data_IF_121876442954
#
_entry.id   IF_121876442954
#
_cell.length_a   1.000
_cell.length_b   1.000
_cell.length_c   1.000
_cell.angle_alpha   90.00
_cell.angle_beta   90.00
_cell.angle_gamma   90.00
#
_symmetry.space_group_name_H-M   'P 1'
#
loop_
_entity.id
_entity.type
_entity.pdbx_description
1 polymer ?
#
# COMPACT_ATOMS: atom_id res chain seq x y z
N UNK A 1 20.84 -12.44 7.98
CA UNK A 1 20.42 -13.62 7.60
C UNK A 1 21.33 -13.50 6.02
N UNK A 2 21.50 -15.03 5.74
CA UNK A 2 22.24 -15.15 4.85
C UNK A 2 22.47 -14.55 3.33
N UNK A 3 22.99 -13.92 2.90
CA UNK A 3 22.91 -13.52 1.20
C UNK A 3 22.20 -13.84 0.40
N UNK A 4 22.61 -15.03 0.31
CA UNK A 4 21.48 -16.09 -0.26
C UNK A 4 20.02 -16.40 -0.22
N UNK A 5 19.62 -16.01 1.17
CA UNK A 5 18.29 -16.39 1.22
C UNK A 5 17.20 -15.10 1.11
N UNK A 6 18.38 -13.76 1.72
CA UNK A 6 18.10 -12.25 1.34
C UNK A 6 17.51 -12.39 -0.77
N UNK A 7 18.78 -12.82 -1.37
CA UNK A 7 18.29 -12.69 -3.00
C UNK A 7 17.44 -13.45 -3.40
N UNK A 8 17.06 -14.84 -2.73
CA UNK A 8 16.12 -15.80 -2.91
C UNK A 8 14.47 -14.88 -2.57
N UNK A 9 14.16 -14.46 -1.21
CA UNK A 9 13.02 -13.80 -0.99
C UNK A 9 12.70 -12.46 -1.93
N UNK A 10 13.90 -11.61 -2.53
CA UNK A 10 13.50 -10.36 -3.46
C UNK A 10 12.88 -11.33 -4.49
N UNK A 11 13.91 -12.19 -5.02
CA UNK A 11 13.43 -13.11 -6.73
C UNK A 11 11.56 -13.37 -6.56
N UNK A 12 11.19 -13.66 -5.13
CA UNK A 12 10.15 -14.76 -4.88
C UNK A 12 9.08 -13.45 -4.83
N UNK A 13 9.43 -12.50 -3.91
CA UNK A 13 8.41 -11.20 -3.94
C UNK A 13 8.05 -10.51 -5.22
N UNK A 14 9.03 -10.26 -6.74
CA UNK A 14 9.59 -9.52 -7.30
C UNK A 14 8.49 -10.77 -8.29
N UNK A 15 8.71 -11.55 -8.53
CA UNK A 15 7.54 -12.80 -9.36
C UNK A 15 6.11 -12.78 -8.97
N UNK A 16 6.07 -12.55 -7.37
CA UNK A 16 4.57 -12.64 -6.92
C UNK A 16 4.26 -11.04 -7.26
N UNK A 17 4.83 -10.16 -7.00
CA UNK A 17 4.17 -8.89 -7.07
C UNK A 17 3.59 -8.39 -9.05
N UNK A 18 4.62 -9.16 -9.48
CA UNK A 18 4.60 -8.95 -11.27
C UNK A 18 3.03 -9.86 -11.55
N UNK A 19 3.28 -10.98 -11.21
CA UNK A 19 2.22 -12.06 -11.45
C UNK A 19 0.78 -11.27 -11.04
N UNK A 20 0.62 -11.24 -9.68
CA UNK A 20 -0.78 -10.33 -9.32
C UNK A 20 -0.93 -8.90 -10.49
N UNK A 21 -0.10 -8.43 -11.04
CA UNK A 21 0.19 -7.29 -11.75
C UNK A 21 -0.90 -7.77 -13.19
N UNK A 22 0.03 -8.66 -13.67
CA UNK A 22 -0.37 -9.51 -15.14
C UNK A 22 -1.61 -9.52 -15.17
N UNK A 23 -2.13 -10.81 -14.00
CA UNK A 23 -3.24 -11.21 -13.68
C UNK A 23 -4.54 -10.15 -13.67
N UNK A 24 -4.30 -9.33 -13.13
CA UNK A 24 -5.05 -7.99 -12.62
C UNK A 24 -5.88 -7.44 -13.50
N UNK A 25 -4.61 -6.69 -14.10
CA UNK A 25 -4.59 -5.93 -14.98
C UNK A 25 -5.19 -6.22 -16.54
N UNK A 26 -5.68 -7.76 -16.60
CA UNK A 26 -6.77 -7.84 -17.61
C UNK A 26 -6.60 -7.70 -18.93
N UNK A 27 -7.67 -6.43 -18.99
CA UNK A 27 -7.66 -5.85 -21.03
C UNK A 27 -7.03 -4.06 -20.50
N UNK A 28 -6.47 -4.18 -19.42
CA UNK A 28 -5.93 -2.80 -18.88
C UNK A 28 -4.55 -2.62 -19.51
N UNK A 29 -4.01 -2.06 -20.25
CA UNK A 29 -2.93 -1.51 -20.54
C UNK A 29 -1.72 -1.72 -19.74
N UNK A 30 -0.41 -2.29 -19.60
CA UNK A 30 0.60 -2.21 -18.85
C UNK A 30 1.17 -1.02 -17.95
N UNK A 31 1.04 -0.30 -18.96
CA UNK A 31 1.50 1.27 -18.30
C UNK A 31 0.57 2.03 -17.82
N UNK A 32 -0.84 1.96 -17.82
CA UNK A 32 -1.70 2.07 -17.09
C UNK A 32 -2.41 1.53 -16.29
N UNK A 33 -1.92 0.38 -16.39
CA UNK A 33 -2.03 -0.37 -14.70
C UNK A 33 -0.73 -0.29 -13.91
N UNK A 34 0.17 0.21 -14.33
CA UNK A 34 1.17 0.22 -13.37
C UNK A 34 1.14 1.28 -11.93
N UNK A 35 0.84 2.45 -12.69
CA UNK A 35 0.38 4.03 -11.47
C UNK A 35 -0.60 2.81 -10.20
N UNK A 36 -1.93 2.33 -10.62
CA UNK A 36 -2.79 1.46 -9.69
C UNK A 36 -1.72 0.59 -8.99
N UNK A 37 -1.08 -0.68 -9.54
CA UNK A 37 -0.07 -1.77 -8.64
C UNK A 37 0.97 -0.96 -8.09
N UNK A 38 1.61 0.01 -8.33
CA UNK A 38 2.47 0.73 -7.74
C UNK A 38 2.00 1.84 -6.26
N UNK A 39 1.06 2.15 -6.32
CA UNK A 39 -0.05 3.08 -5.60
C UNK A 39 -0.71 1.96 -4.39
N UNK A 40 -0.79 1.09 -4.69
CA UNK A 40 -1.41 0.09 -4.15
C UNK A 40 -0.90 -1.08 -3.06
N UNK A 41 0.82 -1.09 -3.72
CA UNK A 41 1.50 -1.71 -3.37
C UNK A 41 2.44 -0.53 -2.23
N UNK A 42 2.35 0.45 -2.12
CA UNK A 42 2.98 1.45 -1.41
C UNK A 42 1.86 1.85 -0.30
N UNK A 43 0.95 1.86 -0.64
CA UNK A 43 -0.46 1.79 0.09
C UNK A 43 -0.28 0.96 1.80
N UNK A 44 -0.03 -0.50 0.85
CA UNK A 44 0.12 -1.60 1.88
C UNK A 44 1.41 -1.55 2.12
N UNK A 45 2.46 -0.90 2.01
CA UNK A 45 3.85 -0.89 2.85
C UNK A 45 3.51 0.40 3.54
N UNK A 46 2.81 1.23 3.83
CA UNK A 46 2.74 2.44 4.74
C UNK A 46 2.02 1.88 5.72
N UNK A 47 0.74 0.78 5.28
CA UNK A 47 -0.41 0.25 6.31
C UNK A 47 0.38 -1.17 7.04
N UNK A 48 1.86 -1.53 6.56
CA UNK A 48 2.31 -2.98 7.70
C UNK A 48 3.36 -2.10 7.87
N UNK A 49 4.21 -1.06 7.76
CA UNK A 49 5.33 -0.10 8.48
C UNK A 49 4.46 0.37 9.63
N UNK A 50 3.24 0.70 9.32
CA UNK A 50 2.17 1.87 10.57
C UNK A 50 2.17 0.78 11.57
N UNK A 51 1.40 -0.55 11.29
CA UNK A 51 1.29 -1.24 11.88
C UNK A 51 2.17 -2.43 12.88
N UNK A 52 3.69 -2.28 12.37
CA UNK A 52 4.53 -2.74 12.79
C UNK A 52 5.37 -1.39 13.93
N UNK A 53 4.98 0.09 13.82
CA UNK A 53 5.17 0.56 14.78
C UNK A 53 4.30 0.73 15.82
N UNK A 54 2.84 1.02 15.44
CA UNK A 54 2.28 1.24 16.93
C UNK A 54 1.86 -0.18 17.37
N UNK A 55 2.09 -1.31 16.57
CA UNK A 55 2.48 -2.44 17.70
C UNK A 55 2.95 -2.53 18.56
N UNK A 56 4.61 -1.86 18.58
CA UNK A 56 5.87 -1.86 19.53
C UNK A 56 5.32 -0.96 20.54
N UNK A 57 4.99 0.54 20.40
CA UNK A 57 4.37 1.54 21.25
C UNK A 57 3.18 0.74 22.39
N UNK A 58 2.31 0.10 21.50
CA UNK A 58 1.04 -0.86 22.43
C UNK A 58 1.54 -2.13 23.07
N UNK A 59 2.65 -2.66 22.71
CA UNK A 59 3.55 -3.86 23.43
C UNK A 59 2.64 -4.35 24.61
N UNK A 60 3.60 -3.06 25.37
CA UNK A 60 3.22 -3.01 27.08
C UNK A 60 1.71 -3.67 27.55
N UNK A 61 0.76 -2.90 26.60
CA UNK A 61 -0.61 -2.95 26.94
C UNK A 61 -1.29 -4.15 26.66
N UNK A 62 -0.52 -4.95 25.58
CA UNK A 62 -1.07 -5.82 24.93
C UNK A 62 -1.96 -5.98 24.00
N UNK A 63 -1.94 -4.82 23.64
CA UNK A 63 -2.84 -4.15 22.21
C UNK A 63 -2.16 -4.64 21.03
N UNK A 64 -2.81 -5.15 20.01
CA UNK A 64 -2.37 -5.08 18.50
C UNK A 64 -3.47 -4.12 17.58
N UNK A 65 -2.85 -3.03 17.27
CA UNK A 65 -3.55 -1.89 16.92
C UNK A 65 -4.54 -2.58 15.17
N UNK A 66 -3.76 -3.56 14.57
CA UNK A 66 -4.49 -4.43 13.96
C UNK A 66 -5.99 -5.13 14.46
N UNK A 67 -5.63 -5.22 15.23
CA UNK A 67 -7.13 -6.24 15.71
C UNK A 67 -7.72 -5.30 16.53
N UNK A 68 -7.68 -3.72 16.66
CA UNK A 68 -8.09 -2.73 17.24
C UNK A 68 -9.50 -2.18 16.77
N UNK A 69 -10.83 -2.65 17.41
CA UNK A 69 -11.95 -1.94 17.02
C UNK A 69 -12.91 -0.95 17.40
N UNK A 70 -13.61 -0.15 16.56
CA UNK A 70 -14.17 0.94 17.18
C UNK A 70 -15.40 0.59 18.42
N UNK A 71 -15.21 -0.74 18.68
CA UNK A 71 -16.66 -1.23 20.05
C UNK A 71 -14.88 -1.06 21.36
N UNK A 72 -13.80 -1.17 21.49
CA UNK A 72 -12.99 -1.15 22.28
C UNK A 72 -13.17 0.18 22.88
N UNK A 73 -13.06 -0.13 24.45
CA UNK A 73 -13.78 1.06 25.27
C UNK A 73 -12.48 2.07 25.27
N UNK A 74 -11.61 1.60 25.19
CA UNK A 74 -10.89 2.49 24.75
C UNK A 74 -9.73 2.98 23.67
N UNK A 75 -10.48 3.04 22.36
CA UNK A 75 -10.71 2.69 21.28
C UNK A 75 -9.82 4.79 21.31
N UNK A 76 -10.06 5.38 21.55
CA UNK A 76 -10.33 6.90 21.29
C UNK A 76 -8.90 7.12 21.62
N UNK A 77 -8.79 6.71 23.06
CA UNK A 77 -7.85 6.83 23.65
C UNK A 77 -6.35 6.40 23.41
N UNK A 78 -6.23 5.24 22.63
CA UNK A 78 -5.44 4.56 21.96
C UNK A 78 -5.23 5.44 20.54
N UNK A 79 -6.11 5.63 19.84
CA UNK A 79 -6.19 5.94 18.56
C UNK A 79 -5.01 7.49 18.61
N UNK A 80 -5.84 8.12 19.33
CA UNK A 80 -5.09 9.57 20.02
C UNK A 80 -3.59 9.73 19.92
N UNK A 81 -3.32 8.95 21.01
CA UNK A 81 -1.70 8.11 21.29
C UNK A 81 -1.10 7.52 20.61
N UNK A 82 -1.48 7.01 19.55
CA UNK A 82 -0.93 6.15 18.89
C UNK A 82 -0.55 7.15 17.16
N UNK A 83 -1.39 8.23 17.00
CA UNK A 83 -1.35 9.24 16.29
C UNK A 83 -0.71 10.52 16.68
N UNK A 84 0.11 10.74 17.53
CA UNK A 84 0.59 12.07 17.88
C UNK A 84 2.35 11.39 18.16
N UNK A 85 2.53 9.89 18.33
CA UNK A 85 3.51 9.21 17.99
C UNK A 85 3.75 9.34 16.51
N UNK A 86 3.01 8.69 16.08
CA UNK A 86 3.08 7.98 14.83
C UNK A 86 3.35 9.38 13.68
N UNK A 87 2.82 10.67 14.15
CA UNK A 87 3.22 11.44 13.36
C UNK A 87 4.49 12.08 13.32
N UNK A 88 4.85 12.26 14.56
CA UNK A 88 6.32 12.51 14.83
C UNK A 88 7.68 11.36 14.61
N UNK A 89 7.39 10.12 14.09
CA UNK A 89 8.00 9.07 14.28
C UNK A 89 8.00 8.85 12.36
N UNK A 90 7.33 8.56 11.97
CA UNK A 90 6.24 8.48 10.59
C UNK A 90 6.20 9.06 9.60
N UNK A 91 5.62 10.46 10.07
CA UNK A 91 5.23 11.68 9.54
C UNK A 91 3.75 11.30 8.97
N UNK A 92 3.32 10.29 9.15
CA UNK A 92 1.80 9.91 8.50
C UNK A 92 1.43 9.52 9.64
N UNK A 93 -0.33 9.60 9.26
CA UNK A 93 -0.94 8.60 10.43
C UNK A 93 -2.32 7.87 9.81
N UNK A 94 -2.36 6.41 10.31
CA UNK A 94 -3.46 5.62 9.32
C UNK A 94 -4.05 4.64 10.83
N UNK A 95 -5.41 5.49 10.46
CA UNK A 95 -6.39 4.37 12.05
C UNK A 95 -6.44 3.07 11.60
N UNK A 96 -7.29 2.53 12.66
CA UNK A 96 -7.07 0.79 12.49
C UNK A 96 -8.42 0.49 11.22
N UNK A 97 -8.95 1.07 11.04
CA UNK A 97 -10.23 1.28 9.85
C UNK A 97 -9.19 1.66 8.39
N UNK A 98 -8.54 2.05 8.08
CA UNK A 98 -8.01 2.42 7.14
C UNK A 98 -7.16 1.23 6.82
N UNK A 99 -6.82 0.50 7.67
CA UNK A 99 -5.40 -0.10 7.27
C UNK A 99 -5.74 -1.44 6.15
N UNK A 100 -4.66 -1.18 4.97
CA UNK A 100 -4.66 -1.74 3.96
C UNK A 100 -5.48 -3.54 4.26
N UNK A 101 -4.92 -4.46 5.27
CA UNK A 101 -5.70 -5.67 5.69
C UNK A 101 -7.09 -5.35 6.00
N UNK A 102 -7.55 -4.02 6.78
CA UNK A 102 -8.89 -3.80 7.19
C UNK A 102 -9.61 -3.84 5.92
N UNK A 103 -9.34 -3.14 4.96
CA UNK A 103 -9.69 -2.60 3.94
C UNK A 103 -10.11 -4.21 2.74
N UNK A 104 -9.14 -5.17 2.98
CA UNK A 104 -9.28 -6.42 2.39
C UNK A 104 -9.94 -7.66 2.80
N UNK A 105 -9.96 -7.48 4.51
CA UNK A 105 -11.15 -7.80 5.04
C UNK A 105 -12.34 -7.55 4.97
N UNK A 106 -12.53 -6.30 4.56
CA UNK A 106 -14.30 -6.07 4.24
C UNK A 106 -14.80 -6.28 2.73
N UNK A 107 -13.58 -5.99 1.79
CA UNK A 107 -14.10 -6.50 0.48
C UNK A 107 -13.96 -8.30 0.13
N UNK A 108 -13.27 -9.16 1.01
CA UNK A 108 -13.82 -10.44 1.36
C UNK A 108 -14.54 -10.96 1.80
N UNK A 109 -15.01 -10.00 2.59
CA UNK A 109 -16.32 -10.73 3.37
C UNK A 109 -17.72 -10.01 2.64
N UNK A 110 -17.36 -9.13 1.69
CA UNK A 110 -18.59 -8.59 0.83
C UNK A 110 -17.74 -8.56 -0.17
N UNK A 111 -17.58 -9.40 -1.27
CA UNK A 111 -16.71 -8.97 -2.52
C UNK A 111 -17.83 -8.40 -3.63
N UNK A 112 -18.87 -8.85 -3.77
CA UNK A 112 -19.88 -7.69 -4.58
C UNK A 112 -20.19 -6.60 -4.14
N UNK A 113 -19.09 -6.19 -2.93
CA UNK A 113 -19.52 -4.59 -2.64
C UNK A 113 -21.33 -4.18 -2.53
N UNK A 114 -21.75 -4.77 -2.32
CA UNK A 114 -23.18 -4.10 -1.46
C UNK A 114 -23.35 -3.18 -0.23
N UNK A 115 -22.47 -3.58 0.47
CA UNK A 115 -22.27 -2.91 1.52
C UNK A 115 -21.02 -2.75 1.85
N UNK A 116 -20.67 -2.81 3.02
CA UNK A 116 -18.68 -2.55 3.45
C UNK A 116 -17.78 -2.67 3.01
N UNK A 117 -18.12 -4.00 1.72
CA UNK A 117 -16.80 -4.39 0.95
C UNK A 117 -16.93 -3.24 -0.64
N UNK A 118 -18.11 -2.40 -0.96
CA UNK A 118 -17.35 -1.33 -1.50
C UNK A 118 -16.88 -0.36 -0.74
N UNK A 119 -15.70 -0.19 -1.26
CA UNK A 119 -14.73 0.02 -0.65
C UNK A 119 -13.84 1.57 -1.30
N UNK A 120 -14.33 2.28 -2.71
CA UNK A 120 -13.77 3.14 -3.79
C UNK A 120 -13.96 4.33 -3.18
N UNK A 121 -14.68 5.05 -2.34
CA UNK A 121 -14.74 6.60 -1.60
C UNK A 121 -13.55 6.08 -0.24
N UNK A 122 -13.91 4.86 0.27
CA UNK A 122 -13.08 4.68 1.40
C UNK A 122 -11.78 5.06 1.27
N UNK A 123 -11.54 4.46 0.16
CA UNK A 123 -10.00 4.10 -0.08
C UNK A 123 -9.72 5.35 -0.34
N UNK A 124 -10.20 6.28 -1.76
CA UNK A 124 -10.03 7.75 -1.90
C UNK A 124 -9.75 8.54 -0.61
N UNK A 125 -10.32 8.43 0.15
CA UNK A 125 -10.33 9.63 1.41
C UNK A 125 -9.16 8.76 2.28
N UNK A 126 -8.82 7.11 2.29
CA UNK A 126 -7.80 6.63 3.16
C UNK A 126 -6.23 7.39 2.57
N UNK A 127 -6.36 7.16 1.33
CA UNK A 127 -4.86 7.98 0.22
C UNK A 127 -5.09 9.41 0.64
N UNK A 128 -5.93 10.17 0.39
CA UNK A 128 -6.36 11.92 0.84
C UNK A 128 -5.79 11.84 2.19
N UNK A 129 -6.16 10.80 3.39
CA UNK A 129 -5.94 11.27 4.80
C UNK A 129 -4.51 10.88 5.32
N UNK A 130 -3.56 9.88 4.46
CA UNK A 130 -2.16 9.82 4.03
C UNK A 130 -1.65 11.15 3.73
N UNK A 131 -1.71 11.77 3.28
CA UNK A 131 -1.23 13.11 2.52
C UNK A 131 -1.45 13.72 3.28
N UNK A 132 -2.18 14.17 3.58
CA UNK A 132 -2.94 15.25 4.72
C UNK A 132 -2.37 15.10 6.02
N UNK A 133 -2.37 13.98 6.96
CA UNK A 133 -1.64 13.77 7.50
C UNK A 133 -0.40 14.18 7.82
N UNK A 134 0.59 14.34 7.20
CA UNK A 134 1.90 14.88 6.72
C UNK A 134 2.23 16.49 6.83
N UNK A 135 0.72 17.29 6.70
CA UNK A 135 0.97 18.38 6.76
C UNK A 135 0.94 19.62 7.50
N UNK A 136 2.23 20.10 7.53
CA UNK A 136 3.28 20.80 8.30
C UNK A 136 3.88 20.39 9.37
N UNK A 137 3.95 18.73 8.79
CA UNK A 137 5.51 17.87 9.54
C UNK A 137 6.49 18.44 7.72
N UNK A 138 7.88 17.92 8.65
CA UNK A 138 9.20 17.70 8.07
C UNK A 138 9.31 16.71 6.29
N UNK A 139 7.73 15.97 6.81
CA UNK A 139 7.90 15.13 5.89
C UNK A 139 6.49 15.82 5.07
N UNK A 140 5.70 16.63 4.99
CA UNK A 140 4.86 17.28 4.07
C UNK A 140 5.01 17.04 2.72
N UNK A 141 6.40 17.44 2.12
CA UNK A 141 6.93 17.51 0.47
C UNK A 141 7.07 15.69 0.11
N UNK A 142 7.36 15.09 1.34
CA UNK A 142 7.67 13.58 1.08
C UNK A 142 6.27 13.03 0.76
N UNK A 143 5.17 13.69 1.12
CA UNK A 143 4.05 12.81 0.83
C UNK A 143 3.47 13.77 0.09
N UNK A 144 3.79 15.25 -0.55
CA UNK A 144 2.88 15.94 -1.27
C UNK A 144 2.59 15.13 -2.61
N UNK A 145 1.45 14.56 -3.04
CA UNK A 145 0.82 14.20 -4.69
C UNK A 145 1.37 12.73 -4.35
N UNK A 146 1.50 12.23 -3.70
CA UNK A 146 2.06 11.00 -3.22
C UNK A 146 0.84 9.80 -4.39
N UNK A 147 -0.27 10.40 -4.05
CA UNK A 147 -1.13 9.26 -5.16
C UNK A 147 -2.33 10.09 -6.19
N UNK A 148 -1.34 11.01 -6.62
CA UNK A 148 -2.19 11.96 -7.66
C UNK A 148 -2.83 11.18 -8.96
N UNK A 149 -1.61 10.25 -9.18
CA UNK A 149 -1.75 9.59 -10.79
C UNK A 149 -3.16 8.25 -9.74
N UNK A 150 -3.66 7.98 -8.91
CA UNK A 150 -4.44 6.98 -8.65
C UNK A 150 -5.90 7.12 -8.90
N UNK A 151 -6.31 7.62 -10.47
CA UNK A 151 -7.66 7.92 -10.58
C UNK A 151 -8.83 6.43 -9.94
N UNK A 152 -9.46 6.35 -8.54
CA UNK A 152 -9.93 5.53 -8.93
C UNK A 152 -11.55 5.82 -9.51
N UNK A 153 -11.68 6.92 -10.19
CA UNK A 153 -12.82 7.10 -11.05
C UNK A 153 -12.70 6.99 -12.58
N UNK A 154 -11.23 6.14 -12.62
CA UNK A 154 -11.16 5.99 -14.33
C UNK A 154 -12.26 5.16 -14.83
N UNK A 155 -12.44 5.28 -16.24
CA UNK A 155 -13.23 4.42 -16.85
C UNK A 155 -12.64 3.54 -17.30
N UNK A 156 -10.96 3.43 -17.41
CA UNK A 156 -10.00 2.15 -17.50
C UNK A 156 -10.25 1.11 -16.58
N UNK A 157 -10.70 1.07 -15.70
CA UNK A 157 -11.03 0.42 -14.61
C UNK A 157 -12.28 -0.43 -14.58
N UNK A 158 -13.17 0.41 -15.51
CA UNK A 158 -14.58 -0.48 -15.61
C UNK A 158 -15.33 0.41 -15.96
N UNK A 159 -16.72 0.02 -16.71
CA UNK A 159 -17.83 1.22 -16.91
C UNK A 159 -18.82 1.22 -16.17
N UNK A 160 -18.59 0.70 -14.65
CA UNK A 160 -19.58 1.31 -13.73
C UNK A 160 -18.64 0.93 -12.37
N UNK A 161 -19.39 1.38 -10.78
CA UNK A 161 -18.66 1.92 -9.76
C UNK A 161 -18.40 0.49 -9.64
N UNK A 162 -19.40 -0.62 -10.03
CA UNK A 162 -19.41 -2.15 -9.19
C UNK A 162 -18.15 -3.15 -9.68
N UNK A 163 -18.25 -2.61 -10.71
CA UNK A 163 -17.13 -3.02 -11.81
C UNK A 163 -15.91 -2.44 -11.63
N UNK A 164 -15.24 -1.27 -11.18
CA UNK A 164 -14.01 -0.91 -10.52
C UNK A 164 -13.85 -1.48 -9.24
N UNK A 165 -15.15 -1.05 -8.31
CA UNK A 165 -14.72 -1.90 -7.16
C UNK A 165 -14.53 -3.38 -7.03
N UNK A 166 -14.98 -4.09 -8.03
CA UNK A 166 -14.52 -5.34 -8.13
C UNK A 166 -13.04 -6.09 -8.32
N UNK A 167 -12.71 -4.53 -9.44
CA UNK A 167 -11.43 -5.06 -9.87
C UNK A 167 -10.58 -4.37 -8.49
N UNK A 168 -10.54 -3.59 -8.13
CA UNK A 168 -9.64 -3.07 -6.81
C UNK A 168 -9.84 -3.94 -5.61
N UNK A 169 -10.67 -4.26 -5.54
CA UNK A 169 -10.97 -5.40 -4.79
C UNK A 169 -10.33 -6.45 -4.97
N UNK A 170 -10.33 -6.86 -5.76
CA UNK A 170 -9.63 -8.06 -6.00
C UNK A 170 -8.06 -7.75 -5.61
N UNK A 171 -7.37 -6.48 -6.09
CA UNK A 171 -6.30 -6.35 -6.49
C UNK A 171 -5.91 -6.31 -4.74
N UNK A 172 -6.59 -5.69 -4.17
CA UNK A 172 -6.22 -5.33 -2.55
C UNK A 172 -6.77 -6.65 -2.02
N UNK A 173 -7.25 -7.71 -2.45
CA UNK A 173 -7.46 -8.76 -1.28
C UNK A 173 -5.87 -10.20 -2.34
N UNK A 174 -5.74 -10.33 -3.44
CA UNK A 174 -4.30 -10.89 -3.54
C UNK A 174 -3.19 -9.90 -3.32
N UNK A 175 -2.72 -8.89 -3.06
CA UNK A 175 -1.81 -8.24 -2.34
C UNK A 175 -1.91 -8.70 -0.90
N UNK A 176 -3.14 -8.40 -0.31
CA UNK A 176 -3.17 -8.79 1.50
C UNK A 176 -2.37 -10.04 1.76
N UNK A 177 -2.34 -11.31 0.93
CA UNK A 177 -1.91 -12.45 0.94
C UNK A 177 -0.32 -12.68 0.92
N UNK A 178 0.53 -11.34 0.48
CA UNK A 178 1.58 -10.86 0.31
C UNK A 178 1.99 -10.86 1.85
N UNK A 179 2.57 -11.12 2.69
CA UNK A 179 3.50 -10.31 3.83
C UNK A 179 4.44 -9.57 3.43
N UNK A 180 4.86 -8.13 3.64
CA UNK A 180 6.03 -7.78 3.43
C UNK A 180 7.56 -8.33 4.33
N UNK A 181 6.99 -8.97 5.26
CA UNK A 181 8.13 -8.83 6.26
C UNK A 181 8.81 -8.17 7.06
N UNK A 182 8.33 -6.54 7.22
CA UNK A 182 8.90 -5.32 7.67
C UNK A 182 10.07 -5.65 8.83
N UNK A 183 9.77 -6.58 9.55
CA UNK A 183 10.88 -7.07 10.78
C UNK A 183 12.12 -7.98 10.10
N UNK A 184 11.98 -8.67 9.29
CA UNK A 184 12.99 -9.31 8.99
C UNK A 184 13.43 -9.11 7.66
N UNK A 185 12.58 -8.33 6.91
CA UNK A 185 13.42 -7.84 5.50
C UNK A 185 13.53 -6.46 5.68
N UNK A 186 14.74 -6.27 4.90
CA UNK A 186 15.25 -4.60 4.79
C UNK A 186 14.57 -3.84 4.06
N UNK A 187 14.43 -2.51 4.45
CA UNK A 187 13.97 -1.51 3.44
C UNK A 187 14.04 -1.41 2.29
N UNK A 188 15.78 -2.31 2.13
CA UNK A 188 15.98 -2.19 0.57
C UNK A 188 15.11 -3.24 -0.05
N UNK A 189 14.96 -4.78 -0.03
CA UNK A 189 14.45 -5.61 -0.39
C UNK A 189 13.04 -5.27 -0.88
N UNK A 190 12.55 -4.56 -0.14
CA UNK A 190 11.21 -3.94 -0.97
C UNK A 190 11.29 -2.39 -1.93
N UNK A 191 12.56 -2.17 -1.74
CA UNK A 191 12.89 -1.06 -2.47
C UNK A 191 13.43 -1.42 -3.92
N UNK A 192 14.04 -2.37 -3.61
CA UNK A 192 14.65 -3.37 -4.61
C UNK A 192 13.58 -4.02 -5.88
N UNK A 193 12.56 -4.68 -4.88
CA UNK A 193 10.92 -5.28 -5.74
C UNK A 193 10.41 -3.63 -6.44
N UNK A 194 10.22 -2.79 -6.25
CA UNK A 194 9.47 -1.79 -6.22
C UNK A 194 10.62 -1.22 -7.68
N UNK A 195 11.28 -0.92 -7.49
CA UNK A 195 12.06 -0.72 -8.39
C UNK A 195 12.13 -1.50 -9.74
N UNK A 196 12.56 -2.84 -9.43
CA UNK A 196 12.17 -3.94 -10.74
C UNK A 196 10.78 -4.03 -11.49
N UNK A 197 9.20 -3.86 -10.68
CA UNK A 197 8.23 -3.31 -11.05
C UNK A 197 8.59 -2.70 -12.05
N UNK A 198 8.69 -1.17 -11.56
CA UNK A 198 8.69 -0.03 -12.55
C UNK A 198 9.29 0.12 -14.24
N UNK A 199 11.16 -1.06 -13.84
CA UNK A 199 11.45 -1.76 -14.64
C UNK A 199 10.83 -2.53 -15.94
N UNK A 200 10.23 -3.46 -15.13
CA UNK A 200 9.26 -4.61 -15.54
C UNK A 200 8.00 -3.72 -16.62
N UNK A 201 7.06 -2.83 -15.92
CA UNK A 201 6.56 -2.01 -16.25
C UNK A 201 7.05 -1.42 -17.84
N UNK A 202 7.63 -0.54 -17.46
CA UNK A 202 8.80 0.20 -18.79
C UNK A 202 9.03 -0.49 -19.98
N UNK A 203 9.59 -2.12 -19.52
CA UNK A 203 9.95 -3.21 -20.41
C UNK A 203 8.80 -3.76 -21.06
N UNK A 204 7.51 -3.38 -20.52
CA UNK A 204 6.63 -4.87 -20.98
C UNK A 204 5.75 -3.70 -21.91
N UNK A 205 6.02 -2.59 -21.48
CA UNK A 205 5.42 -1.11 -22.53
C UNK A 205 5.92 -1.13 -23.51
N UNK A 206 6.64 -2.08 -24.68
CA UNK A 206 7.23 -1.65 -25.85
C UNK A 206 7.97 -0.27 -26.28
N UNK A 207 8.30 0.00 -25.09
CA UNK A 207 9.19 1.03 -25.63
C UNK A 207 10.51 0.67 -25.83
N UNK A 208 11.21 0.51 -27.43
CA UNK A 208 12.49 0.40 -28.14
C UNK A 208 13.22 1.43 -27.24
N UNK A 209 13.99 1.00 -26.83
CA UNK A 209 16.14 1.23 -26.53
C UNK A 209 14.83 2.93 -26.84
N UNK A 210 15.49 3.97 -25.92
CA UNK A 210 15.87 5.33 -26.28
C UNK A 210 15.83 6.02 -25.23
N UNK A 211 14.98 5.84 -24.05
CA UNK A 211 14.47 6.52 -23.09
C UNK A 211 14.88 5.94 -21.71
N UNK A 212 16.09 5.67 -21.10
CA UNK A 212 16.67 5.31 -19.67
C UNK A 212 15.75 6.08 -18.61
N UNK A 213 14.84 5.31 -17.89
CA UNK A 213 14.83 6.36 -16.28
C UNK A 213 15.73 6.18 -15.93
N UNK A 214 16.64 7.25 -15.65
CA UNK A 214 17.80 7.64 -14.51
C UNK A 214 16.81 7.21 -13.33
N UNK A 215 17.27 6.11 -12.25
CA UNK A 215 16.79 6.71 -10.96
C UNK A 215 17.57 7.71 -10.28
N UNK A 216 16.32 8.70 -10.03
CA UNK A 216 16.90 9.51 -8.64
C UNK A 216 17.05 8.54 -7.32
N UNK A 217 18.13 8.91 -6.92
CA UNK A 217 18.12 7.74 -5.66
C UNK A 217 17.54 8.67 -4.31
N UNK A 218 16.40 8.37 -3.86
CA UNK A 218 15.70 8.35 -2.80
C UNK A 218 15.49 7.55 -1.36
N UNK A 219 15.68 8.41 -1.08
CA UNK A 219 16.29 7.13 0.58
C UNK A 219 17.11 6.66 1.07
N UNK A 220 18.43 6.91 1.21
CA UNK A 220 19.37 6.59 2.26
C UNK A 220 19.33 7.70 3.34
N UNK A 221 19.12 7.62 4.06
CA UNK A 221 18.90 8.35 5.14
C UNK A 221 19.99 7.49 6.67
N UNK A 222 20.81 7.99 6.96
CA UNK A 222 21.85 7.52 7.96
C UNK A 222 21.70 7.14 8.73
#
# INVERSE_FOLDING_TARGET
MSPQIEAQNLSELQSRLWNIADTLRGKIHADEFRDYCLGFIFYKYLSEKFVAYANKILAEDGIKYNELSTEHSAYQDIVEAVKEDSIQTLGYFLPPTDLFHTMAKRVAKDPKGAGTGFILEDLATTLRNIEQSTLGTDSADDFSNLFEDLDLGSSKLGSTGEVKNELIGKVITELDKLSFNLSEASSDILGDAYEYLIGQFASGAGKKAGEFYTPQPVWRHS
#
